data_IF_293505233103
#
_entry.id   IF_293505233103
#
_cell.length_a   1.000
_cell.length_b   1.000
_cell.length_c   1.000
_cell.angle_alpha   90.00
_cell.angle_beta   90.00
_cell.angle_gamma   90.00
#
_symmetry.space_group_name_H-M   'P 1'
#
loop_
_entity.id
_entity.type
_entity.pdbx_description
1 polymer ?
#
# COMPACT_ATOMS: atom_id res chain seq x y z
N UNK A 1 2.68 11.30 -18.97
CA UNK A 1 3.30 11.00 -20.43
C UNK A 1 5.11 11.65 -20.17
N UNK A 2 4.72 13.37 -20.02
CA UNK A 2 6.42 13.70 -20.24
C UNK A 2 7.31 13.06 -19.16
N UNK A 3 6.92 13.05 -18.25
CA UNK A 3 7.84 12.37 -17.03
C UNK A 3 8.16 10.98 -17.58
N UNK A 4 7.25 10.34 -18.51
CA UNK A 4 8.00 8.44 -18.89
C UNK A 4 8.92 8.80 -19.93
N UNK A 5 8.90 9.63 -20.93
CA UNK A 5 9.38 10.11 -21.64
C UNK A 5 10.98 10.76 -21.55
N UNK A 6 10.93 12.41 -20.71
CA UNK A 6 12.14 12.37 -19.37
C UNK A 6 12.71 11.50 -19.02
N UNK A 7 12.51 10.33 -18.30
CA UNK A 7 13.10 9.18 -17.94
C UNK A 7 13.64 8.38 -19.12
N UNK A 8 12.63 7.83 -19.86
CA UNK A 8 13.67 7.18 -21.21
C UNK A 8 14.63 8.42 -21.41
N UNK A 9 14.95 9.23 -21.59
CA UNK A 9 15.90 10.22 -22.81
C UNK A 9 17.39 9.82 -21.25
N UNK A 10 16.98 10.31 -20.07
CA UNK A 10 17.86 10.32 -19.24
C UNK A 10 18.35 8.91 -18.71
N UNK A 11 17.82 7.98 -19.33
CA UNK A 11 18.22 6.31 -18.93
C UNK A 11 19.12 6.23 -20.04
N UNK A 12 18.64 6.00 -21.19
CA UNK A 12 18.65 5.41 -22.19
C UNK A 12 19.07 6.05 -23.39
N UNK A 13 19.01 7.39 -23.66
CA UNK A 13 19.39 8.11 -24.59
C UNK A 13 20.05 9.73 -23.87
N UNK A 14 19.92 10.70 -24.76
CA UNK A 14 20.88 12.52 -24.50
C UNK A 14 20.10 12.97 -23.70
N UNK A 15 19.57 13.00 -22.26
CA UNK A 15 18.63 13.57 -21.94
C UNK A 15 17.97 14.51 -22.26
N UNK A 16 17.84 14.83 -23.26
CA UNK A 16 17.53 16.36 -24.46
C UNK A 16 16.38 15.94 -25.16
N UNK A 17 15.77 14.76 -25.20
CA UNK A 17 14.63 14.11 -25.60
C UNK A 17 14.35 12.99 -26.54
N UNK A 18 15.72 12.68 -26.84
CA UNK A 18 15.76 11.56 -27.68
C UNK A 18 16.09 10.09 -26.68
N UNK A 19 15.47 9.39 -26.96
CA UNK A 19 16.18 7.49 -26.58
C UNK A 19 15.66 6.58 -27.77
N UNK A 20 16.65 5.07 -27.94
CA UNK A 20 16.88 4.49 -28.57
C UNK A 20 15.33 4.00 -29.35
N UNK A 21 15.01 3.66 -30.32
CA UNK A 21 13.79 2.76 -30.53
C UNK A 21 13.50 1.55 -29.99
N UNK A 22 12.47 1.74 -28.99
CA UNK A 22 12.03 0.27 -28.29
C UNK A 22 12.67 0.16 -26.96
N UNK A 23 12.94 1.32 -26.91
CA UNK A 23 13.23 1.65 -25.14
C UNK A 23 11.99 2.19 -24.72
N UNK A 24 12.21 1.50 -22.99
CA UNK A 24 10.94 0.79 -22.40
C UNK A 24 11.29 1.02 -20.89
N UNK A 25 10.49 1.72 -20.02
CA UNK A 25 10.49 1.19 -18.40
C UNK A 25 9.86 0.48 -18.24
N UNK A 26 10.09 -0.58 -17.35
CA UNK A 26 9.59 -1.89 -16.74
C UNK A 26 8.36 -1.85 -15.95
N UNK A 27 8.34 -0.86 -15.36
CA UNK A 27 7.22 -0.13 -14.40
C UNK A 27 7.22 1.21 -13.71
N UNK A 28 6.08 1.62 -13.89
CA UNK A 28 6.25 3.21 -13.93
C UNK A 28 4.83 3.27 -12.49
N UNK A 29 5.49 3.95 -11.54
CA UNK A 29 4.65 4.12 -10.28
C UNK A 29 3.83 5.49 -10.58
N UNK A 30 2.54 5.49 -10.02
CA UNK A 30 1.52 6.68 -9.61
C UNK A 30 2.48 7.21 -8.11
N UNK A 31 3.17 8.08 -7.95
CA UNK A 31 3.49 8.22 -6.89
C UNK A 31 2.84 8.62 -5.14
N UNK A 32 2.63 8.32 -4.70
CA UNK A 32 2.27 8.43 -3.25
C UNK A 32 0.00 8.76 -3.05
N UNK A 33 0.04 7.82 -2.44
CA UNK A 33 -1.21 8.06 -2.89
C UNK A 33 -1.63 8.80 -1.77
N UNK A 34 -2.07 9.81 -1.29
CA UNK A 34 -2.39 10.55 0.41
C UNK A 34 -4.04 10.92 0.75
N UNK A 35 -4.94 10.67 -0.14
CA UNK A 35 -5.93 10.46 0.14
C UNK A 35 -6.86 10.00 -1.56
N UNK A 36 -8.76 10.25 -0.94
CA UNK A 36 -9.73 9.50 -1.86
C UNK A 36 -9.65 10.41 -2.93
N UNK A 37 -9.27 11.90 -3.19
CA UNK A 37 -9.67 12.63 -3.47
C UNK A 37 -8.60 12.93 -4.73
N UNK A 38 -7.32 12.21 -4.42
CA UNK A 38 -6.36 11.69 -5.71
C UNK A 38 -6.92 10.51 -6.46
N UNK A 39 -7.23 10.00 -5.83
CA UNK A 39 -8.08 8.07 -6.41
C UNK A 39 -8.92 8.48 -7.58
N UNK A 40 -9.29 9.63 -6.58
CA UNK A 40 -10.65 9.97 -7.96
C UNK A 40 -10.30 10.30 -9.43
N UNK A 41 -9.52 11.10 -9.18
CA UNK A 41 -8.77 12.01 -10.32
C UNK A 41 -7.81 10.91 -11.75
N UNK A 42 -7.21 9.78 -10.68
CA UNK A 42 -6.47 9.28 -11.45
C UNK A 42 -7.67 8.30 -12.67
N UNK A 43 -8.37 7.64 -11.87
CA UNK A 43 -9.60 7.35 -12.61
C UNK A 43 -10.49 7.62 -13.46
N UNK A 44 -10.22 9.36 -13.47
CA UNK A 44 -10.76 10.63 -14.61
C UNK A 44 -10.71 9.68 -15.81
N UNK A 45 -11.64 9.77 -17.02
CA UNK A 45 -11.80 8.78 -18.06
C UNK A 45 -11.47 7.19 -18.30
N UNK A 46 -11.25 6.56 -17.31
CA UNK A 46 -11.38 5.35 -16.90
C UNK A 46 -13.02 4.61 -16.59
N UNK A 47 -13.58 5.65 -15.48
CA UNK A 47 -14.83 5.21 -15.60
C UNK A 47 -15.73 6.17 -15.52
N UNK A 48 -15.47 7.05 -16.22
CA UNK A 48 -15.92 8.38 -17.07
C UNK A 48 -15.62 8.24 -18.59
N UNK A 49 -16.44 7.98 -19.73
CA UNK A 49 -16.23 8.90 -21.10
C UNK A 49 -14.92 9.85 -20.81
N UNK A 50 -14.06 9.45 -21.88
CA UNK A 50 -13.13 10.50 -21.75
C UNK A 50 -13.90 11.51 -23.06
N UNK A 51 -13.55 12.58 -22.53
CA UNK A 51 -13.92 14.41 -22.77
C UNK A 51 -12.23 14.65 -23.54
N UNK A 52 -12.68 14.21 -25.14
CA UNK A 52 -11.63 14.30 -26.30
C UNK A 52 -11.13 16.33 -25.74
N UNK A 53 -12.09 16.83 -25.11
CA UNK A 53 -11.25 18.12 -25.21
C UNK A 53 -10.99 18.56 -23.24
N UNK A 54 -11.22 17.84 -22.88
CA UNK A 54 -11.01 17.48 -21.32
C UNK A 54 -10.47 16.66 -20.47
N UNK A 55 -10.17 17.07 -18.76
CA UNK A 55 -8.94 15.91 -18.00
C UNK A 55 -9.82 14.98 -18.05
N UNK A 56 -8.40 13.87 -18.08
CA UNK A 56 -8.11 12.79 -18.11
C UNK A 56 -7.13 12.16 -16.64
N UNK A 57 -7.33 11.07 -15.97
CA UNK A 57 -6.24 10.61 -15.48
C UNK A 57 -5.25 10.36 -15.82
N UNK A 58 -4.45 10.34 -15.14
CA UNK A 58 -2.81 9.75 -14.94
C UNK A 58 -2.85 8.07 -15.72
N UNK A 59 -3.76 7.16 -15.13
CA UNK A 59 -4.14 6.02 -15.47
C UNK A 59 -4.51 5.77 -17.11
N UNK A 60 -4.95 6.01 -17.30
CA UNK A 60 -5.32 6.04 -19.05
C UNK A 60 -4.79 6.49 -19.85
N UNK A 61 -3.52 7.42 -19.09
CA UNK A 61 -2.52 8.08 -20.18
C UNK A 61 -1.22 6.90 -19.98
N UNK A 62 -1.07 6.44 -18.83
CA UNK A 62 -0.44 5.37 -18.51
C UNK A 62 -0.55 4.21 -19.35
N UNK A 63 -2.08 3.40 -19.61
CA UNK A 63 -2.28 2.63 -20.10
C UNK A 63 -2.28 2.87 -21.72
N UNK A 64 -2.30 4.16 -22.21
CA UNK A 64 -1.71 4.55 -23.87
C UNK A 64 -0.34 3.97 -23.83
N UNK A 65 0.41 4.70 -23.33
CA UNK A 65 2.03 4.29 -23.13
C UNK A 65 2.33 2.84 -22.94
N UNK A 66 1.38 2.01 -22.24
CA UNK A 66 1.75 0.31 -22.08
C UNK A 66 1.05 -0.35 -23.20
N UNK A 67 0.07 -0.15 -23.85
CA UNK A 67 -0.70 -1.13 -24.72
C UNK A 67 0.05 -0.51 -26.59
N UNK A 68 -0.03 0.87 -26.14
CA UNK A 68 0.20 1.21 -27.57
C UNK A 68 -0.68 1.74 -28.17
N UNK A 69 -1.36 3.00 -27.34
CA UNK A 69 -2.73 3.04 -28.02
C UNK A 69 -2.39 4.74 -27.67
N UNK A 70 -3.72 5.38 -28.57
CA UNK A 70 -3.87 6.81 -28.51
C UNK A 70 -5.09 7.50 -27.66
N UNK A 71 -5.94 6.85 -26.99
CA UNK A 71 -7.04 7.25 -26.87
C UNK A 71 -7.32 8.66 -26.06
N UNK A 72 -5.61 8.77 -25.08
CA UNK A 72 -5.91 11.03 -24.98
C UNK A 72 -5.58 11.74 -25.79
N UNK A 73 -4.64 11.28 -27.05
CA UNK A 73 -4.27 11.72 -27.65
C UNK A 73 -2.92 12.35 -27.82
N UNK A 74 -2.11 12.05 -26.07
CA UNK A 74 -1.00 12.15 -25.67
C UNK A 74 0.45 10.98 -25.89
N UNK A 75 -0.12 9.96 -27.28
CA UNK A 75 0.91 9.39 -27.73
C UNK A 75 0.54 9.01 -29.30
N UNK A 76 0.68 10.18 -29.74
CA UNK A 76 0.23 9.50 -31.50
C UNK A 76 0.92 9.10 -31.80
N UNK A 77 2.22 8.67 -31.77
CA UNK A 77 3.27 7.83 -32.25
C UNK A 77 2.95 5.94 -31.92
N UNK A 78 1.52 6.17 -30.96
CA UNK A 78 1.46 4.71 -30.75
C UNK A 78 2.68 3.95 -30.02
N UNK A 79 3.67 3.99 -29.44
CA UNK A 79 4.61 3.92 -28.85
C UNK A 79 4.29 2.97 -27.26
N UNK A 80 5.17 1.83 -27.31
CA UNK A 80 4.90 1.05 -25.81
C UNK A 80 6.06 1.24 -24.99
N UNK A 81 6.45 2.38 -24.23
CA UNK A 81 7.07 3.44 -23.55
C UNK A 81 7.30 2.38 -22.61
N UNK A 82 5.95 1.81 -21.55
CA UNK A 82 6.03 1.31 -20.03
C UNK A 82 6.00 -0.33 -20.66
N UNK A 83 6.08 -0.94 -19.43
CA UNK A 83 5.41 -2.51 -19.01
C UNK A 83 4.35 -2.83 -18.28
N UNK A 84 4.68 -1.93 -17.31
CA UNK A 84 3.56 -2.35 -16.14
C UNK A 84 3.35 -0.87 -15.16
N UNK A 85 1.93 -0.84 -14.59
CA UNK A 85 2.10 0.02 -14.09
C UNK A 85 1.51 -0.07 -12.66
N UNK A 86 1.79 1.04 -11.43
CA UNK A 86 1.57 0.37 -10.33
C UNK A 86 1.77 1.66 -9.50
N UNK A 87 1.40 2.03 -8.17
CA UNK A 87 1.51 2.96 -7.69
C UNK A 87 1.96 2.58 -6.23
N UNK A 88 2.47 4.05 -5.47
CA UNK A 88 2.96 4.13 -3.92
C UNK A 88 2.41 4.21 -2.96
N UNK A 89 2.12 3.84 -2.24
CA UNK A 89 1.55 4.98 -0.97
C UNK A 89 2.40 4.48 0.74
N UNK A 90 2.26 5.50 1.29
CA UNK A 90 3.11 5.19 2.85
C UNK A 90 2.08 5.28 4.05
N UNK A 91 1.00 5.93 3.76
CA UNK A 91 -0.33 6.45 5.27
C UNK A 91 -1.34 6.29 5.32
N UNK A 92 -1.81 6.09 4.22
CA UNK A 92 -3.69 6.15 4.05
C UNK A 92 -3.86 4.84 3.28
N UNK A 93 -4.14 3.46 3.93
CA UNK A 93 -4.79 2.46 3.75
C UNK A 93 -6.06 2.91 3.05
N UNK A 94 -7.08 3.27 3.02
CA UNK A 94 -8.15 3.56 2.93
C UNK A 94 -8.17 4.12 1.19
N UNK A 95 -7.26 4.69 0.71
CA UNK A 95 -6.84 5.54 -0.24
C UNK A 95 -6.36 4.53 -1.22
N UNK A 96 -5.03 3.61 -0.51
CA UNK A 96 -4.40 2.38 -1.41
C UNK A 96 -5.78 1.57 -1.35
N UNK A 97 -6.22 1.17 -0.93
CA UNK A 97 -7.21 0.08 -0.71
C UNK A 97 -8.73 0.32 -1.72
N UNK A 98 -8.93 1.96 -1.88
CA UNK A 98 -9.62 1.90 -2.94
C UNK A 98 -9.13 1.92 -4.45
N UNK A 99 -8.11 2.73 -4.84
CA UNK A 99 -7.04 2.66 -5.84
C UNK A 99 -7.33 1.21 -6.19
N UNK A 100 -7.04 -0.14 -5.42
CA UNK A 100 -7.10 -1.46 -5.75
C UNK A 100 -8.57 -1.91 -6.22
N UNK A 101 -9.12 -1.54 -5.02
CA UNK A 101 -10.91 -2.12 -5.52
C UNK A 101 -11.25 -1.57 -6.61
N UNK A 102 -11.15 -0.57 -6.87
CA UNK A 102 -11.72 0.46 -8.44
C UNK A 102 -10.93 -0.31 -9.52
N UNK A 103 -9.85 -0.95 -9.43
CA UNK A 103 -9.14 -1.14 -10.99
C UNK A 103 -10.15 -2.96 -11.23
N UNK A 104 -11.13 -2.14 -12.10
CA UNK A 104 -11.71 -3.53 -12.58
C UNK A 104 -11.38 -3.63 -14.35
N UNK A 105 -10.58 -2.55 -14.47
CA UNK A 105 -9.79 -2.75 -15.82
C UNK A 105 -8.03 -3.57 -16.26
N UNK A 106 -7.62 -3.94 -14.88
CA UNK A 106 -6.77 -4.95 -15.22
C UNK A 106 -5.15 -3.90 -15.15
N UNK A 107 -5.16 -2.67 -14.95
CA UNK A 107 -4.38 -1.59 -14.84
C UNK A 107 -2.98 -1.82 -14.28
N UNK A 108 -3.26 -2.24 -12.78
CA UNK A 108 -2.42 -2.15 -11.79
C UNK A 108 -1.97 -3.74 -11.73
N UNK A 109 -0.26 -3.60 -12.08
CA UNK A 109 0.78 -4.71 -11.53
C UNK A 109 1.56 -4.93 -10.33
N UNK A 110 1.62 -3.56 -9.88
CA UNK A 110 2.68 -3.60 -8.71
C UNK A 110 2.34 -2.41 -7.57
N UNK A 111 2.64 -2.42 -6.46
CA UNK A 111 2.54 -1.83 -5.26
C UNK A 111 3.73 -1.49 -4.88
N UNK A 112 3.74 -0.34 -4.27
CA UNK A 112 4.97 0.07 -3.61
C UNK A 112 4.38 0.79 -2.49
N UNK A 113 4.93 0.14 -1.29
CA UNK A 113 4.22 0.32 0.39
C UNK A 113 5.12 0.51 1.35
N UNK A 114 4.90 1.41 2.01
CA UNK A 114 5.54 1.68 3.62
C UNK A 114 5.39 0.66 4.65
N UNK A 115 6.30 0.03 4.82
CA UNK A 115 6.58 -1.31 5.49
C UNK A 115 8.03 -0.89 6.38
N UNK A 116 7.51 -1.30 7.84
CA UNK A 116 8.27 -1.32 8.96
C UNK A 116 7.91 -1.94 10.17
N UNK A 117 8.47 -2.02 11.03
CA UNK A 117 8.05 -2.18 12.46
C UNK A 117 6.91 -1.31 13.50
N UNK A 118 7.35 0.10 12.97
CA UNK A 118 6.53 0.97 13.75
C UNK A 118 5.23 1.36 13.29
N UNK A 119 5.52 1.41 12.08
CA UNK A 119 3.95 1.77 11.21
C UNK A 119 3.04 0.79 11.16
N UNK A 120 3.20 -0.35 11.63
CA UNK A 120 1.93 -1.43 11.94
C UNK A 120 0.82 -0.90 13.08
N UNK A 121 1.84 -0.20 14.23
CA UNK A 121 0.70 0.49 14.97
C UNK A 121 -0.08 1.57 14.57
N UNK A 122 0.66 2.07 13.68
CA UNK A 122 -0.32 3.71 12.41
C UNK A 122 -1.13 3.28 11.73
N UNK A 123 -0.71 2.65 10.48
CA UNK A 123 -1.09 2.71 8.98
C UNK A 123 -1.48 1.08 9.04
N UNK A 124 -0.99 0.34 9.69
CA UNK A 124 -1.02 -1.15 9.50
C UNK A 124 -1.49 -1.64 7.85
N UNK A 125 -0.21 -1.40 7.15
CA UNK A 125 -0.56 -1.84 5.93
C UNK A 125 -0.77 -3.41 5.87
N UNK A 126 -0.09 -4.27 6.93
CA UNK A 126 0.01 -5.60 7.12
C UNK A 126 -1.04 -5.96 7.10
N UNK A 127 -2.15 -5.40 7.90
CA UNK A 127 -3.35 -6.17 7.68
C UNK A 127 -4.80 -5.36 7.05
N UNK A 128 -4.42 -4.46 6.07
CA UNK A 128 -4.77 -3.93 5.54
C UNK A 128 -4.89 -3.78 3.75
N UNK A 129 -4.06 -3.25 3.45
CA UNK A 129 -3.71 -2.80 2.18
C UNK A 129 -2.86 -4.05 1.68
N UNK A 130 -1.65 -4.49 2.11
CA UNK A 130 -1.08 -6.24 1.62
C UNK A 130 -2.29 -7.08 0.97
N UNK A 131 -2.89 -7.75 2.02
CA UNK A 131 -3.77 -8.49 1.71
C UNK A 131 -4.50 -8.42 0.67
N UNK A 132 -5.07 -7.65 0.32
CA UNK A 132 -6.08 -6.62 -0.60
C UNK A 132 -4.78 -6.91 -1.93
N UNK A 133 -4.61 -6.44 -2.26
CA UNK A 133 -3.21 -6.44 -2.81
C UNK A 133 -2.76 -7.74 -4.06
N UNK A 134 -2.11 -8.97 -2.61
CA UNK A 134 -1.59 -9.98 -2.99
C UNK A 134 -3.33 -10.89 -2.95
N UNK A 135 -3.67 -10.97 -2.73
CA UNK A 135 -5.52 -11.32 -3.59
C UNK A 135 -5.49 -10.94 -4.98
N UNK A 136 -5.40 -9.67 -5.08
CA UNK A 136 -5.48 -8.94 -6.58
C UNK A 136 -4.12 -9.58 -7.51
N UNK A 137 -3.14 -9.90 -6.90
CA UNK A 137 -2.38 -10.32 -7.84
C UNK A 137 -1.18 -9.51 -8.01
N UNK A 138 -1.24 -8.35 -7.76
CA UNK A 138 -0.62 -6.99 -7.63
C UNK A 138 1.49 -7.53 -7.12
N UNK A 139 2.20 -7.11 -8.14
CA UNK A 139 3.74 -7.27 -7.10
C UNK A 139 4.17 -6.39 -6.32
N UNK A 140 4.02 -6.99 -4.87
CA UNK A 140 4.44 -5.71 -3.56
C UNK A 140 5.37 -5.80 -3.33
N UNK A 141 6.44 -4.40 -3.72
CA UNK A 141 7.15 -4.05 -2.83
C UNK A 141 7.29 -3.02 -1.92
N UNK A 142 8.27 -3.34 -0.54
CA UNK A 142 8.28 -2.86 0.38
C UNK A 142 9.08 -1.84 0.17
N UNK A 143 8.85 -0.22 1.02
CA UNK A 143 9.96 0.43 1.21
C UNK A 143 9.97 1.02 2.44
N UNK A 144 10.83 2.24 3.56
CA UNK A 144 10.89 2.71 4.10
C UNK A 144 11.21 1.73 5.71
N UNK A 145 11.74 0.76 5.35
CA UNK A 145 11.97 -0.47 6.18
C UNK A 145 12.23 0.82 7.85
N UNK A 146 13.09 1.55 7.30
CA UNK A 146 13.81 2.18 8.78
C UNK A 146 13.21 3.24 8.87
N UNK A 147 11.83 3.37 8.85
CA UNK A 147 11.10 4.64 8.76
C UNK A 147 11.98 6.17 8.57
N UNK A 148 12.52 5.94 7.40
CA UNK A 148 13.99 7.37 6.59
C UNK A 148 14.73 7.12 7.93
N UNK A 149 14.95 6.15 8.83
CA UNK A 149 16.07 6.12 10.14
C UNK A 149 15.29 6.77 11.38
N UNK A 150 14.12 7.59 11.40
CA UNK A 150 13.27 7.92 12.04
C UNK A 150 13.09 6.74 13.67
N UNK A 151 13.48 5.44 13.31
CA UNK A 151 13.43 4.53 14.34
C UNK A 151 15.04 4.17 15.27
N UNK A 152 16.54 5.55 14.41
CA UNK A 152 16.87 5.86 15.14
C UNK A 152 17.51 6.96 15.21
N UNK A 153 16.12 7.52 15.83
CA UNK A 153 16.10 9.16 16.51
C UNK A 153 16.61 9.79 15.52
N UNK A 154 16.57 9.79 14.34
CA UNK A 154 16.77 10.71 13.42
C UNK A 154 15.70 11.99 13.19
N UNK A 155 16.37 13.27 13.42
CA UNK A 155 14.89 13.80 13.41
C UNK A 155 14.54 14.14 11.93
N UNK A 156 13.08 14.29 11.69
CA UNK A 156 12.05 14.29 10.76
C UNK A 156 12.12 15.77 9.66
N UNK A 157 13.16 15.55 8.95
CA UNK A 157 13.16 16.73 7.85
C UNK A 157 13.44 16.22 7.04
N UNK A 158 13.66 17.61 5.90
CA UNK A 158 13.63 16.82 4.34
C UNK A 158 15.10 17.46 3.96
N UNK A 159 16.19 16.60 3.28
CA UNK A 159 17.69 16.44 3.13
C UNK A 159 17.95 17.71 2.92
N UNK A 160 18.68 18.50 3.02
CA UNK A 160 18.82 20.14 2.96
C UNK A 160 20.70 20.27 2.39
N UNK A 161 21.41 19.29 2.73
CA UNK A 161 22.46 18.97 2.37
C UNK A 161 23.05 17.65 1.77
N UNK A 162 23.85 17.38 1.22
CA UNK A 162 24.33 15.87 0.40
C UNK A 162 24.53 15.30 1.60
N UNK A 163 24.73 15.60 2.56
CA UNK A 163 25.52 15.28 4.27
C UNK A 163 24.30 14.40 4.78
N UNK A 164 22.92 14.99 4.40
CA UNK A 164 21.73 14.41 5.07
C UNK A 164 20.79 13.16 4.19
N UNK A 165 21.50 12.69 2.90
CA UNK A 165 21.19 11.82 2.49
C UNK A 165 21.79 10.96 2.83
N UNK A 166 23.27 10.81 3.91
CA UNK A 166 24.36 9.61 4.05
C UNK A 166 23.44 9.63 5.65
N UNK A 167 22.45 8.60 5.86
CA UNK A 167 21.46 7.55 6.97
C UNK A 167 22.28 6.74 7.60
N UNK A 168 22.75 6.72 9.00
CA UNK A 168 23.17 5.44 9.78
C UNK A 168 21.92 4.84 10.09
N UNK A 169 22.57 3.61 9.79
CA UNK A 169 20.91 2.95 10.72
C UNK A 169 21.76 1.40 10.95
N UNK A 170 20.99 1.22 12.27
CA UNK A 170 21.28 -0.09 13.59
C UNK A 170 22.47 0.18 14.64
N UNK A 171 22.03 0.22 15.15
CA UNK A 171 22.58 0.23 16.72
C UNK A 171 22.76 -1.24 16.74
N UNK A 172 24.02 -1.17 18.35
CA UNK A 172 23.82 -2.93 19.16
C UNK A 172 22.54 -2.98 19.43
N UNK A 173 21.59 -2.35 19.96
CA UNK A 173 20.66 -2.19 20.62
C UNK A 173 18.91 -3.07 19.32
N UNK A 174 19.92 -2.34 18.73
CA UNK A 174 18.55 -2.40 17.23
C UNK A 174 19.55 -2.28 15.98
N UNK A 175 20.03 -3.77 15.85
CA UNK A 175 20.39 -3.49 14.41
C UNK A 175 19.62 -3.66 13.40
N UNK A 176 20.38 -3.00 12.17
CA UNK A 176 19.38 -3.19 10.85
C UNK A 176 18.63 -4.36 10.52
N UNK A 177 19.72 -5.82 10.18
CA UNK A 177 19.28 -6.80 9.54
C UNK A 177 17.95 -7.33 10.22
N UNK A 178 17.49 -7.58 12.03
CA UNK A 178 15.86 -8.04 12.30
C UNK A 178 14.85 -6.62 11.53
N UNK A 179 14.94 -5.84 11.46
CA UNK A 179 14.33 -4.69 10.37
C UNK A 179 14.01 -4.86 9.34
N UNK A 180 15.41 -5.57 8.55
CA UNK A 180 15.49 -5.97 7.09
C UNK A 180 14.50 -7.41 6.85
N UNK A 181 14.94 -8.05 7.97
CA UNK A 181 14.36 -9.29 7.87
C UNK A 181 12.90 -9.44 8.27
N UNK A 182 12.52 -8.31 9.28
CA UNK A 182 10.96 -8.27 9.59
C UNK A 182 9.88 -7.64 7.99
N UNK A 183 10.49 -6.76 7.16
CA UNK A 183 9.97 -6.57 6.19
C UNK A 183 9.76 -7.02 5.46
N UNK A 184 10.73 -8.11 4.94
CA UNK A 184 10.97 -9.65 3.61
C UNK A 184 9.93 -10.50 4.18
N UNK A 185 10.04 -10.61 5.47
CA UNK A 185 9.29 -12.03 6.02
C UNK A 185 7.88 -11.79 6.17
N UNK A 186 7.00 -10.20 6.38
CA UNK A 186 6.23 -10.03 5.70
C UNK A 186 5.11 -10.91 5.28
N UNK A 187 4.01 -11.40 5.30
CA UNK A 187 3.20 -12.18 4.54
C UNK A 187 2.88 -11.51 2.71
N UNK A 188 2.78 -11.19 2.02
CA UNK A 188 2.72 -11.06 0.49
C UNK A 188 3.79 -9.67 0.04
N UNK A 189 4.78 -9.54 0.96
CA UNK A 189 5.94 -9.11 0.41
C UNK A 189 7.13 -9.58 -0.44
N UNK A 190 7.30 -9.06 -1.56
CA UNK A 190 7.86 -9.65 -2.64
C UNK A 190 9.36 -9.33 -2.23
N UNK A 191 9.22 -8.34 -2.57
CA UNK A 191 11.14 -7.36 -2.05
C UNK A 191 10.87 -5.86 -1.76
N UNK A 192 12.04 -5.56 -1.24
CA UNK A 192 12.19 -4.32 -0.86
C UNK A 192 13.14 -3.43 -1.54
N UNK A 193 13.28 -2.50 -1.30
CA UNK A 193 13.73 -0.81 -1.68
C UNK A 193 14.33 -0.64 -0.37
N UNK A 194 15.92 -0.62 -0.14
CA UNK A 194 16.56 0.23 1.32
C UNK A 194 17.36 1.02 0.44
N UNK A 195 17.10 2.27 1.00
CA UNK A 195 18.61 3.19 1.03
C UNK A 195 19.68 3.02 1.20
N UNK A 196 20.70 2.80 0.38
CA UNK A 196 21.83 2.89 0.26
C UNK A 196 22.72 3.12 1.67
N UNK A 197 22.73 4.14 1.84
CA UNK A 197 23.62 4.83 3.07
C UNK A 197 24.77 5.09 2.79
N UNK A 198 25.56 5.00 4.15
CA UNK A 198 26.90 5.65 4.02
C UNK A 198 27.66 4.17 2.62
N UNK A 199 28.16 4.77 2.21
CA UNK A 199 29.50 3.72 1.26
C UNK A 199 31.03 4.19 2.25
N UNK A 200 31.17 3.00 2.02
CA UNK A 200 33.12 2.80 2.63
C UNK A 200 33.78 1.76 2.59
N UNK A 201 35.12 2.34 2.23
CA UNK A 201 36.10 0.93 1.76
C UNK A 201 35.42 -0.60 2.69
N UNK A 202 35.70 0.39 4.10
CA UNK A 202 35.66 -1.01 5.34
C UNK A 202 33.88 -1.26 5.42
N UNK A 203 34.01 -2.99 5.15
CA UNK A 203 32.61 -3.38 4.56
C UNK A 203 31.61 -3.36 6.28
N UNK A 204 32.60 -3.01 7.45
CA UNK A 204 31.65 -2.76 8.19
C UNK A 204 30.97 -1.79 8.79
N UNK A 205 31.42 -0.62 8.03
CA UNK A 205 30.88 0.50 8.20
C UNK A 205 30.20 0.92 6.57
N UNK A 206 30.58 0.17 5.69
CA UNK A 206 29.85 0.41 4.25
C UNK A 206 27.81 -0.15 4.39
N UNK A 207 27.43 0.51 4.12
CA UNK A 207 25.55 0.31 4.95
C UNK A 207 25.02 -0.24 3.33
N UNK A 208 25.56 -0.32 2.54
CA UNK A 208 25.29 -1.55 1.21
C UNK A 208 25.13 -2.72 1.65
N UNK A 209 27.08 -3.11 1.89
CA UNK A 209 27.54 -4.46 1.89
C UNK A 209 26.35 -5.04 3.59
N UNK A 210 26.19 -4.17 4.64
CA UNK A 210 25.49 -4.29 5.27
C UNK A 210 24.04 -4.78 4.88
N UNK A 211 23.36 -4.65 3.98
CA UNK A 211 21.72 -4.08 4.09
C UNK A 211 21.91 -5.96 3.08
N UNK A 212 23.32 -6.02 1.87
CA UNK A 212 23.49 -7.13 1.26
C UNK A 212 22.97 -8.37 2.25
N UNK A 213 24.05 -8.24 3.14
CA UNK A 213 24.11 -9.89 4.37
C UNK A 213 22.77 -9.78 4.96
N UNK A 214 22.20 -8.50 5.20
CA UNK A 214 20.96 -8.37 5.99
C UNK A 214 19.70 -9.17 5.28
N UNK A 215 19.56 -8.90 3.89
CA UNK A 215 18.93 -9.18 2.94
C UNK A 215 18.96 -10.54 2.91
N UNK A 216 20.36 -11.89 2.98
CA UNK A 216 20.33 -12.91 2.83
C UNK A 216 19.52 -13.51 3.90
N UNK A 217 17.97 -14.24 4.21
CA UNK A 217 16.98 -14.58 5.08
C UNK A 217 16.47 -15.84 4.34
N UNK A 218 15.56 -16.47 5.03
CA UNK A 218 14.72 -17.61 4.48
C UNK A 218 13.23 -16.52 4.00
N UNK A 219 12.44 -17.14 3.03
CA UNK A 219 11.25 -16.28 3.18
C UNK A 219 10.18 -17.29 4.15
N UNK A 220 9.33 -16.43 4.78
CA UNK A 220 8.86 -16.98 5.93
C UNK A 220 9.11 -17.27 7.18
N UNK A 221 10.60 -17.05 7.62
CA UNK A 221 12.18 -17.46 8.36
C UNK A 221 11.35 -16.61 9.94
N UNK A 222 10.79 -15.14 9.74
CA UNK A 222 10.99 -14.71 11.37
C UNK A 222 9.72 -15.04 11.70
N UNK A 223 9.75 -15.86 13.06
CA UNK A 223 8.84 -16.32 14.22
C UNK A 223 7.60 -15.28 14.41
N UNK A 224 6.56 -15.63 15.04
CA UNK A 224 5.50 -14.44 15.06
C UNK A 224 6.15 -13.75 16.80
N UNK A 225 6.27 -14.64 17.28
CA UNK A 225 7.04 -14.18 18.86
C UNK A 225 8.41 -12.89 18.36
N UNK A 226 9.31 -13.74 17.63
CA UNK A 226 10.13 -12.39 17.21
C UNK A 226 9.62 -11.54 16.40
N UNK A 227 8.92 -11.36 15.62
CA UNK A 227 7.94 -10.00 15.03
C UNK A 227 7.86 -9.25 16.06
N UNK A 228 6.78 -9.80 17.22
CA UNK A 228 6.22 -8.83 17.86
C UNK A 228 7.49 -8.28 19.22
N UNK A 229 8.51 -8.95 19.31
CA UNK A 229 9.51 -8.54 20.20
C UNK A 229 10.10 -7.29 19.59
N UNK A 230 10.65 -7.37 17.88
CA UNK A 230 10.82 -6.44 17.05
C UNK A 230 9.75 -5.11 16.84
N UNK A 231 8.62 -5.08 17.24
CA UNK A 231 7.85 -4.27 17.02
C UNK A 231 7.51 -3.28 18.46
N UNK A 232 7.26 -4.04 19.44
CA UNK A 232 7.87 -3.45 21.06
C UNK A 232 8.66 -2.89 20.99
N UNK A 233 9.97 -3.30 20.68
CA UNK A 233 11.09 -2.56 20.81
C UNK A 233 11.79 -1.40 19.88
N UNK A 234 10.94 -1.10 18.73
CA UNK A 234 10.83 -0.32 17.83
C UNK A 234 9.66 0.38 18.26
N UNK A 235 8.89 0.39 19.00
CA UNK A 235 7.69 1.49 19.67
C UNK A 235 8.33 2.08 20.57
N UNK A 236 9.42 1.22 21.29
CA UNK A 236 9.86 1.79 22.23
C UNK A 236 11.13 2.82 22.00
N UNK A 237 11.29 2.66 20.75
CA UNK A 237 12.99 3.85 20.64
C UNK A 237 11.84 4.68 19.85
N UNK A 238 11.03 4.53 19.06
CA UNK A 238 10.16 5.82 18.42
C UNK A 238 9.61 6.85 19.74
N UNK A 239 9.43 7.13 20.68
CA UNK A 239 8.95 7.59 21.10
C UNK A 239 8.42 9.22 21.14
N UNK A 240 9.26 10.01 20.59
CA UNK A 240 8.76 11.07 20.58
C UNK A 240 8.86 11.27 18.54
N UNK A 241 9.28 10.27 17.82
CA UNK A 241 9.49 10.75 16.24
C UNK A 241 7.99 11.05 15.85
N UNK A 242 7.63 12.45 15.28
CA UNK A 242 6.34 12.57 14.16
C UNK A 242 6.90 12.38 13.13
N UNK A 243 7.63 11.62 12.69
CA UNK A 243 7.80 11.27 11.27
C UNK A 243 6.33 11.05 10.05
N UNK A 244 5.75 10.34 10.98
CA UNK A 244 4.02 10.34 9.99
C UNK A 244 3.21 11.15 11.37
N UNK A 245 2.36 12.02 10.90
CA UNK A 245 1.42 12.87 11.81
C UNK A 245 0.56 12.30 12.04
N UNK A 246 -0.08 10.82 10.91
CA UNK A 246 -1.31 10.69 11.13
C UNK A 246 -1.52 9.88 12.47
N UNK A 247 -3.08 9.81 12.56
CA UNK A 247 -3.27 9.13 13.40
C UNK A 247 -3.34 7.31 13.24
N UNK A 248 -3.19 7.07 14.46
CA UNK A 248 -3.39 5.03 14.54
C UNK A 248 -4.89 4.82 14.38
N UNK A 249 -4.38 4.11 12.96
CA UNK A 249 -5.83 3.17 12.59
C UNK A 249 -5.88 2.35 13.67
N UNK A 250 -7.51 2.14 13.97
CA UNK A 250 -7.76 1.44 14.63
C UNK A 250 -9.01 0.21 14.15
N UNK A 251 -9.21 -0.79 14.62
CA UNK A 251 -10.47 -1.32 14.07
C UNK A 251 -11.68 -0.80 13.86
N UNK A 252 -12.21 -0.45 12.90
CA UNK A 252 -13.35 0.05 12.17
C UNK A 252 -15.05 -0.92 12.15
N UNK A 253 -16.30 -0.44 11.65
CA UNK A 253 -16.99 -0.59 11.80
C UNK A 253 -16.96 -1.02 10.55
N UNK A 254 -18.02 -2.02 9.18
CA UNK A 254 -17.61 -2.15 8.01
C UNK A 254 -18.56 -1.06 7.39
N UNK A 255 -18.00 -0.28 6.34
CA UNK A 255 -18.42 0.65 5.62
C UNK A 255 -19.79 0.43 4.83
N UNK A 256 -20.38 1.54 4.36
CA UNK A 256 -21.48 1.49 2.94
C UNK A 256 -22.42 0.25 3.45
N UNK A 257 -22.94 0.10 4.91
CA UNK A 257 -24.29 -0.84 5.24
C UNK A 257 -25.31 -0.16 4.73
N UNK A 258 -25.79 -1.16 3.84
CA UNK A 258 -27.34 -1.48 2.99
C UNK A 258 -28.28 -2.33 2.81
N UNK A 259 -29.20 -2.24 2.89
CA UNK A 259 -30.16 -3.85 2.87
C UNK A 259 -31.09 -3.59 1.45
N UNK A 260 -30.88 -4.34 0.60
CA UNK A 260 -32.02 -4.48 -0.81
C UNK A 260 -32.59 -5.79 -0.40
N UNK A 261 -34.10 -5.20 -0.90
CA UNK A 261 -34.39 -6.72 -0.51
C UNK A 261 -34.04 -7.39 0.38
N UNK A 262 -34.01 -8.69 0.58
CA UNK A 262 -33.29 -9.45 1.42
C UNK A 262 -31.69 -9.77 1.75
N UNK A 263 -31.23 -8.86 1.54
CA UNK A 263 -29.72 -8.85 0.88
C UNK A 263 -29.26 -7.93 1.47
N UNK A 264 -28.21 -7.98 2.80
CA UNK A 264 -27.53 -7.06 3.71
C UNK A 264 -25.75 -6.98 2.81
N UNK A 265 -25.96 -5.72 2.63
CA UNK A 265 -24.41 -5.45 2.14
C UNK A 265 -23.38 -4.77 2.66
N UNK A 266 -22.14 -5.03 2.63
CA UNK A 266 -21.10 -3.99 3.27
C UNK A 266 -20.07 -4.03 2.29
N UNK A 267 -18.92 -2.65 2.77
CA UNK A 267 -17.85 -2.91 2.49
C UNK A 267 -16.92 -3.12 3.43
N UNK A 268 -15.42 -4.04 3.15
CA UNK A 268 -14.92 -4.21 4.25
C UNK A 268 -14.43 -2.94 4.96
N UNK A 269 -14.13 -3.34 6.44
CA UNK A 269 -13.99 -2.11 7.54
C UNK A 269 -11.94 -2.51 7.65
N UNK A 270 -12.01 -1.58 8.58
CA UNK A 270 -10.38 -1.36 8.49
C UNK A 270 -9.88 -2.35 9.72
N UNK A 271 -8.77 -3.19 9.88
CA UNK A 271 -7.93 -4.22 10.44
C UNK A 271 -7.62 -2.71 11.67
N UNK A 272 -7.51 -2.79 12.79
CA UNK A 272 -6.33 -2.38 14.02
C UNK A 272 -5.26 -3.15 14.12
N UNK A 273 -4.66 -3.54 15.70
CA UNK A 273 -3.64 -4.08 16.00
C UNK A 273 -3.31 -5.30 15.80
N UNK A 274 -4.78 -6.38 15.07
CA UNK A 274 -4.83 -7.39 15.46
C UNK A 274 -5.91 -7.60 13.39
N UNK A 275 -5.81 -8.61 12.45
CA UNK A 275 -6.42 -8.77 11.74
C UNK A 275 -7.93 -9.04 11.72
N UNK A 276 -8.68 -8.56 10.72
CA UNK A 276 -9.96 -9.58 11.01
C UNK A 276 -10.34 -10.37 11.36
N UNK A 277 -11.21 -10.90 11.79
CA UNK A 277 -11.38 -12.67 11.97
C UNK A 277 -12.71 -12.65 11.07
N UNK A 278 -13.92 -12.07 11.21
CA UNK A 278 -15.01 -12.25 10.59
C UNK A 278 -16.36 -11.09 10.90
N UNK A 279 -17.25 -11.11 10.47
CA UNK A 279 -18.88 -9.90 10.17
C UNK A 279 -19.55 -10.67 11.11
N UNK A 280 -20.02 -10.55 12.47
CA UNK A 280 -21.59 -11.04 12.98
C UNK A 280 -22.21 -9.86 13.02
N UNK A 281 -23.62 -10.97 11.98
CA UNK A 281 -24.53 -10.66 11.61
C UNK A 281 -25.42 -9.81 12.91
N UNK A 282 -26.18 -8.55 13.46
CA UNK A 282 -27.40 -8.80 14.54
C UNK A 282 -28.64 -8.06 14.52
N UNK A 283 -29.47 -8.77 14.71
CA UNK A 283 -30.91 -8.55 14.04
C UNK A 283 -31.81 -8.36 15.67
N UNK A 284 -31.98 -6.99 16.20
CA UNK A 284 -32.86 -7.13 16.99
C UNK A 284 -32.07 -7.18 18.34
N UNK A 285 -30.83 -6.75 18.18
CA UNK A 285 -29.75 -7.18 19.58
C UNK A 285 -29.62 -8.72 19.26
N UNK A 286 -30.05 -9.53 18.74
CA UNK A 286 -29.03 -11.37 19.06
C UNK A 286 -28.36 -11.58 17.69
N UNK A 287 -27.45 -12.21 17.84
CA UNK A 287 -26.66 -12.89 17.19
C UNK A 287 -27.92 -13.84 15.65
N UNK A 288 -27.48 -13.05 14.59
CA UNK A 288 -28.50 -13.91 13.42
C UNK A 288 -27.31 -14.56 12.28
N UNK A 289 -26.21 -14.50 12.49
CA UNK A 289 -25.45 -14.95 11.61
C UNK A 289 -23.92 -14.56 11.23
N UNK A 290 -22.71 -14.97 10.81
CA UNK A 290 -21.55 -15.14 10.81
C UNK A 290 -20.90 -15.12 9.16
N UNK A 291 -20.03 -13.72 9.25
CA UNK A 291 -19.90 -14.06 7.58
C UNK A 291 -17.94 -13.58 7.81
N UNK A 292 -17.22 -14.96 7.24
CA UNK A 292 -16.26 -14.42 7.17
C UNK A 292 -15.48 -13.60 6.33
N UNK A 293 -14.28 -12.65 7.31
CA UNK A 293 -13.89 -12.06 6.46
C UNK A 293 -12.51 -12.36 5.41
N UNK A 294 -12.52 -11.80 4.05
CA UNK A 294 -11.59 -11.85 3.48
C UNK A 294 -10.81 -10.70 2.72
N UNK A 295 -9.84 -10.45 2.21
CA UNK A 295 -10.06 -9.11 1.15
C UNK A 295 -11.14 -8.67 0.15
N UNK A 296 -11.22 -8.18 0.06
CA UNK A 296 -12.60 -7.20 -0.51
C UNK A 296 -11.94 -6.61 -1.91
N UNK A 297 -11.75 -7.15 -3.27
CA UNK A 297 -11.23 -7.34 -3.88
C UNK A 297 -11.73 -6.54 -5.08
N UNK A 298 -12.69 -5.96 -5.09
CA UNK A 298 -13.62 -4.97 -6.12
C UNK A 298 -14.71 -4.19 -5.23
N UNK A 299 -14.71 -3.13 -5.27
CA UNK A 299 -15.85 -2.23 -4.72
C UNK A 299 -17.19 -2.65 -4.68
N UNK A 300 -17.37 -3.45 -6.36
CA UNK A 300 -18.97 -4.16 -6.66
C UNK A 300 -19.26 -5.16 -6.55
N UNK A 301 -18.15 -5.55 -5.60
CA UNK A 301 -18.00 -6.99 -5.16
C UNK A 301 -18.36 -6.75 -3.50
N UNK A 302 -19.60 -6.43 -2.79
CA UNK A 302 -19.28 -5.93 -1.28
C UNK A 302 -18.96 -7.43 -0.40
N UNK A 303 -19.64 -7.75 1.03
CA UNK A 303 -19.42 -8.73 1.52
C UNK A 303 -21.44 -8.64 1.88
N UNK A 304 -22.05 -10.13 2.04
CA UNK A 304 -23.48 -9.91 1.53
C UNK A 304 -23.82 -10.73 2.44
N UNK A 305 -25.03 -10.67 3.26
CA UNK A 305 -25.81 -11.64 4.14
C UNK A 305 -27.33 -11.73 3.68
N UNK A 306 -27.75 -12.95 3.65
CA UNK A 306 -29.12 -13.09 3.09
C UNK A 306 -29.96 -13.24 4.04
N UNK A 307 -31.28 -12.29 4.42
CA UNK A 307 -32.49 -12.45 5.74
C UNK A 307 -33.46 -12.15 4.99
N UNK A 308 -34.09 -13.51 6.20
CA UNK A 308 -36.02 -13.02 5.57
C UNK A 308 -36.68 -12.58 6.58
N UNK A 309 -35.64 -11.34 7.37
CA UNK A 309 -36.25 -10.19 8.09
C UNK A 309 -36.35 -9.01 7.55
N UNK A 310 -37.51 -8.29 7.20
CA UNK A 310 -37.39 -6.95 7.61
C UNK A 310 -37.49 -6.34 8.21
N UNK A 311 -36.75 -6.00 9.60
CA UNK A 311 -36.65 -5.72 10.65
C UNK A 311 -35.84 -4.50 10.77
N UNK A 312 -36.24 -3.96 11.72
CA UNK A 312 -35.95 -2.57 12.05
C UNK A 312 -34.31 -3.28 13.46
N UNK A 313 -33.17 -2.52 13.71
CA UNK A 313 -32.55 -2.96 14.65
C UNK A 313 -31.38 -3.65 13.71
N UNK A 314 -30.84 -3.64 12.58
CA UNK A 314 -30.17 -4.44 11.91
C UNK A 314 -28.94 -3.96 11.87
N UNK A 315 -27.45 -4.73 12.74
CA UNK A 315 -26.41 -4.00 12.98
C UNK A 315 -25.47 -5.53 12.18
N UNK A 316 -23.96 -4.71 11.96
CA UNK A 316 -22.92 -5.63 11.53
C UNK A 316 -21.84 -5.15 12.12
N UNK A 317 -21.51 -5.79 13.23
CA UNK A 317 -19.87 -5.58 14.14
C UNK A 317 -18.71 -6.33 13.41
N UNK A 318 -17.97 -5.57 12.89
CA UNK A 318 -16.49 -6.10 13.05
C UNK A 318 -15.80 -6.97 14.08
N UNK A 319 -15.40 -7.74 13.84
CA UNK A 319 -14.44 -8.81 14.94
C UNK A 319 -12.86 -9.15 14.49
N UNK A 320 -12.11 -9.13 15.14
CA UNK A 320 -10.86 -8.82 15.19
C UNK A 320 -10.58 -10.37 15.34
N UNK A 321 -9.12 -10.88 15.35
CA UNK A 321 -8.78 -12.33 15.65
C UNK A 321 -8.12 -12.05 17.33
N UNK A 322 -8.53 -10.89 18.15
CA UNK A 322 -8.03 -10.68 19.33
C UNK A 322 -9.76 -10.26 20.51
N UNK A 323 -10.54 -10.29 19.25
CA UNK A 323 -12.16 -9.87 19.95
C UNK A 323 -12.59 -8.91 20.12
N UNK A 324 -11.58 -8.23 19.45
CA UNK A 324 -12.35 -6.27 19.52
C UNK A 324 -13.21 -6.51 18.53
N UNK A 325 -14.32 -5.19 18.70
CA UNK A 325 -14.95 -5.50 18.13
C UNK A 325 -16.00 -3.58 17.58
N UNK A 326 -16.27 -3.55 16.43
CA UNK A 326 -16.48 -2.50 15.82
C UNK A 326 -17.91 -2.36 15.12
N UNK A 327 -18.64 -1.54 15.36
CA UNK A 327 -20.34 -1.75 15.01
C UNK A 327 -20.56 -0.78 13.97
N UNK A 328 -21.39 -1.53 12.81
CA UNK A 328 -22.48 -0.26 12.41
C UNK A 328 -23.57 -0.62 12.06
N UNK A 329 -24.72 0.40 12.78
CA UNK A 329 -26.04 0.23 12.53
C UNK A 329 -27.07 0.49 11.50
N UNK A 330 -27.56 -0.17 10.58
CA UNK A 330 -28.13 0.21 9.58
C UNK A 330 -29.35 0.79 10.02
N UNK A 331 -29.49 2.33 9.51
CA UNK A 331 -29.97 3.58 9.31
C UNK A 331 -31.21 3.95 9.50
#
# INVERSE_FOLDING_TARGET
>A
VDDVKRSLTQIFGDGEGNYPVGAYLNMVLVHTLENIEEVNVLYEGLETPLDPNGNFGALVALRDLRDGTNLTGMNPKNEKLIRHIGFSGHANPPAMIDMIQRDEYGILEGMLVAINANDKTKYNMQHNVIPVAEAKGLGIIGMKTFADAAIYHKEPRWSQTPADVFRKVGTPELPSRPLIEYSLTTPGVHTLIIGIGQIDEDPMKCQLIQNFYAAQIEPDGMPAEERLKIEEHAAKIKRDSNYFQMEKVGLTSPGNLLLTDNKLTWNTAFAGDFPISHYEIMIAGQLAGKVEHKPQLLKSQPFVYETDKASSGIAVVTVDKAGNRAEAVLA
#
